data_IF_502808849103
#
_entry.id   IF_502808849103
#
_cell.length_a   1.000
_cell.length_b   1.000
_cell.length_c   1.000
_cell.angle_alpha   90.00
_cell.angle_beta   90.00
_cell.angle_gamma   90.00
#
_symmetry.space_group_name_H-M   'P 1'
#
loop_
_entity.id
_entity.type
_entity.pdbx_description
1 polymer ?
#
# COMPACT_ATOMS: atom_id res chain seq x y z
N UNK A 1 14.99 3.64 -13.03
CA UNK A 1 14.31 4.84 -12.08
C UNK A 1 13.49 4.78 -11.50
N UNK A 2 13.26 4.97 -9.56
CA UNK A 2 12.13 5.40 -9.14
C UNK A 2 11.88 6.82 -9.10
N UNK A 3 10.68 7.04 -9.76
CA UNK A 3 10.20 8.63 -9.63
C UNK A 3 9.06 8.75 -8.86
N UNK A 4 9.15 10.16 -7.75
CA UNK A 4 7.92 9.89 -7.05
C UNK A 4 6.29 10.46 -7.80
N UNK A 5 5.63 9.68 -7.17
CA UNK A 5 4.10 9.55 -7.58
C UNK A 5 3.38 10.69 -7.84
N UNK A 6 2.41 11.15 -7.65
CA UNK A 6 1.31 12.80 -7.45
C UNK A 6 0.65 11.69 -5.94
N UNK A 7 1.00 10.78 -5.86
CA UNK A 7 -0.05 9.80 -4.62
C UNK A 7 0.78 10.46 -3.32
N UNK A 8 0.18 11.25 -2.30
CA UNK A 8 0.46 11.12 -0.91
C UNK A 8 0.22 10.32 -0.05
N UNK A 9 1.56 9.72 0.90
CA UNK A 9 1.30 8.88 2.07
C UNK A 9 0.06 8.10 2.32
N UNK A 10 -0.87 9.40 2.80
CA UNK A 10 -2.04 9.17 3.75
C UNK A 10 -3.05 8.44 2.67
N UNK A 11 -3.31 8.97 1.40
CA UNK A 11 -3.94 8.56 0.72
C UNK A 11 -3.62 6.99 -0.18
N UNK A 12 -2.48 7.19 -0.10
CA UNK A 12 -1.89 5.89 0.01
C UNK A 12 -1.81 4.48 0.48
N UNK A 13 -1.73 4.89 2.01
CA UNK A 13 -2.13 4.38 2.74
C UNK A 13 -3.47 3.71 3.21
N UNK A 14 -4.21 4.33 3.09
CA UNK A 14 -5.79 4.65 3.20
C UNK A 14 -6.50 3.07 1.76
N UNK A 15 -5.86 3.60 0.72
CA UNK A 15 -6.50 2.66 -0.53
C UNK A 15 -5.96 1.44 -0.46
N UNK A 16 -4.78 1.24 0.10
CA UNK A 16 -3.95 0.11 0.15
C UNK A 16 -5.19 -0.71 1.28
N UNK A 17 -5.38 0.13 2.08
CA UNK A 17 -6.44 -0.89 3.49
C UNK A 17 -7.87 -1.00 2.62
N UNK A 18 -8.12 0.01 2.14
CA UNK A 18 -9.75 -0.13 1.18
C UNK A 18 -9.63 -1.32 0.17
N UNK A 19 -8.39 -1.16 -0.31
CA UNK A 19 -8.71 -2.04 -1.66
C UNK A 19 -8.22 -3.45 -1.40
N UNK A 20 -7.40 -3.54 -0.40
CA UNK A 20 -7.30 -5.45 0.55
C UNK A 20 -8.86 -5.56 1.14
N UNK A 21 -9.76 -4.78 1.87
CA UNK A 21 -10.41 -5.34 2.20
C UNK A 21 -11.58 -5.36 1.17
N UNK A 22 -12.15 -4.77 -0.08
CA UNK A 22 -12.56 -4.99 -1.41
C UNK A 22 -12.54 -6.29 -2.07
N UNK A 23 -11.12 -6.91 -1.53
CA UNK A 23 -10.73 -8.01 -2.59
C UNK A 23 -10.66 -9.00 -1.09
N UNK A 24 -11.80 -8.78 -0.09
CA UNK A 24 -11.58 -9.77 1.18
C UNK A 24 -10.24 -10.30 2.07
N UNK A 25 -9.35 -9.50 1.63
CA UNK A 25 -8.32 -9.71 2.59
C UNK A 25 -8.06 -8.87 3.87
N UNK A 26 -7.52 -9.28 5.08
CA UNK A 26 -7.04 -8.75 5.94
C UNK A 26 -5.90 -7.60 6.01
N UNK A 27 -5.89 -6.58 5.75
CA UNK A 27 -4.43 -5.97 5.98
C UNK A 27 -3.90 -5.31 7.27
N UNK A 28 -3.03 -5.83 8.03
CA UNK A 28 -2.24 -5.60 8.91
C UNK A 28 -0.94 -4.50 8.38
N UNK A 29 -1.29 -3.55 8.77
CA UNK A 29 0.25 -2.53 8.32
C UNK A 29 0.58 -2.76 10.11
N UNK A 30 2.24 -2.73 9.91
CA UNK A 30 3.05 -2.42 10.80
C UNK A 30 3.94 -2.25 10.47
N UNK A 31 4.95 -0.79 11.64
CA UNK A 31 6.02 -0.30 11.47
C UNK A 31 6.34 -1.13 12.62
N UNK A 32 8.17 -1.20 12.57
CA UNK A 32 8.91 -1.42 13.21
C UNK A 32 9.35 -0.25 14.73
N UNK A 33 9.59 -0.29 15.25
CA UNK A 33 9.81 0.59 16.22
C UNK A 33 11.66 1.49 15.91
N UNK A 34 12.05 1.20 15.36
CA UNK A 34 13.49 1.55 14.47
C UNK A 34 13.42 1.86 12.77
N UNK A 35 12.02 1.13 12.33
CA UNK A 35 12.11 1.01 10.81
C UNK A 35 11.76 2.66 10.29
N UNK A 36 12.58 2.87 9.30
CA UNK A 36 11.54 4.06 8.34
C UNK A 36 10.42 3.39 7.27
N UNK A 37 10.30 1.92 7.19
CA UNK A 37 9.57 1.65 6.47
C UNK A 37 8.37 1.09 7.32
N UNK A 38 7.21 1.14 6.47
CA UNK A 38 5.84 0.66 6.66
C UNK A 38 5.44 -0.51 6.03
N UNK A 39 5.04 -1.81 6.72
CA UNK A 39 5.13 -3.11 6.02
C UNK A 39 3.20 -3.19 6.00
N UNK A 40 3.37 -3.92 5.05
CA UNK A 40 1.40 -4.32 4.87
C UNK A 40 1.71 -6.10 4.48
N UNK A 41 0.74 -6.48 5.72
CA UNK A 41 0.61 -7.81 5.67
C UNK A 41 -0.81 -8.09 5.36
N UNK A 42 -0.63 -8.79 4.48
CA UNK A 42 -2.03 -9.26 4.26
C UNK A 42 -2.44 -11.00 4.29
N UNK A 43 -3.78 -11.28 4.80
CA UNK A 43 -4.16 -12.48 5.10
C UNK A 43 -5.38 -12.85 4.49
N UNK A 44 -5.66 -13.99 4.17
CA UNK A 44 -6.91 -14.67 3.62
C UNK A 44 -7.60 -14.69 5.22
N UNK A 45 -8.97 -14.82 5.02
CA UNK A 45 -9.53 -15.22 6.42
C UNK A 45 -9.25 -16.93 7.28
N UNK A 46 -9.47 -16.57 8.23
CA UNK A 46 -8.74 -17.66 8.97
C UNK A 46 -7.38 -17.85 9.11
N UNK A 47 -6.38 -17.49 8.21
CA UNK A 47 -5.07 -17.77 8.02
C UNK A 47 -4.35 -16.96 9.46
N UNK A 48 -2.93 -17.54 9.48
CA UNK A 48 -2.32 -17.00 10.91
C UNK A 48 -0.98 -16.77 10.10
N UNK A 49 -0.79 -16.61 9.12
CA UNK A 49 0.16 -16.23 8.16
C UNK A 49 0.00 -15.29 7.16
N UNK A 50 0.58 -14.41 6.56
CA UNK A 50 0.30 -13.49 5.65
C UNK A 50 0.65 -14.30 4.22
N UNK A 51 0.31 -13.81 3.69
CA UNK A 51 0.30 -14.44 2.09
C UNK A 51 1.09 -13.87 1.25
N UNK A 52 0.92 -12.40 1.81
CA UNK A 52 1.57 -11.41 0.97
C UNK A 52 2.22 -10.52 1.86
N UNK A 53 3.46 -9.65 1.69
CA UNK A 53 4.35 -8.56 2.76
C UNK A 53 4.78 -8.08 1.74
N UNK A 54 4.63 -6.65 2.00
CA UNK A 54 5.22 -5.51 1.16
C UNK A 54 5.95 -4.51 2.22
N UNK A 55 6.83 -3.65 1.75
CA UNK A 55 7.38 -2.30 2.64
C UNK A 55 7.91 -1.52 1.78
N UNK A 56 7.22 -0.43 2.34
CA UNK A 56 7.13 1.43 1.84
C UNK A 56 7.92 1.95 2.35
N UNK A 57 8.78 3.15 2.11
CA UNK A 57 9.02 3.68 2.70
C UNK A 57 8.35 5.01 2.82
N UNK A 58 8.33 5.35 4.20
CA UNK A 58 7.79 6.98 4.03
C UNK A 58 8.96 8.00 3.75
N UNK A 59 8.56 8.52 2.83
CA UNK A 59 9.53 9.89 2.30
C UNK A 59 9.02 10.89 3.16
N UNK A 60 9.88 11.31 4.04
CA UNK A 60 9.19 12.24 5.04
C UNK A 60 9.42 13.52 3.95
N UNK A 61 9.76 13.79 3.36
CA UNK A 61 10.12 15.52 2.76
C UNK A 61 8.95 15.90 1.64
N UNK A 62 8.98 14.60 1.13
CA UNK A 62 7.93 14.91 -0.31
C UNK A 62 6.84 13.94 0.01
N UNK A 63 6.43 13.74 1.23
CA UNK A 63 5.27 12.93 1.53
C UNK A 63 4.38 12.44 0.92
N UNK A 64 5.02 11.87 -0.52
CA UNK A 64 4.53 11.16 -1.96
C UNK A 64 4.82 9.32 -1.34
N UNK A 65 4.49 8.60 -2.16
CA UNK A 65 4.82 7.24 -2.54
C UNK A 65 5.34 7.56 -4.10
N UNK A 66 6.33 6.53 -3.92
CA UNK A 66 7.69 6.34 -5.16
C UNK A 66 7.19 5.30 -5.82
N UNK A 67 7.30 5.30 -7.16
CA UNK A 67 6.83 4.43 -8.30
C UNK A 67 7.03 2.94 -7.91
N UNK A 68 8.37 2.47 -7.41
CA UNK A 68 8.45 1.49 -6.95
C UNK A 68 7.36 0.64 -6.12
N UNK A 69 7.22 1.44 -5.34
CA UNK A 69 6.26 1.08 -4.01
C UNK A 69 5.16 0.93 -3.81
N UNK A 70 4.84 1.90 -5.39
CA UNK A 70 3.23 1.72 -6.05
C UNK A 70 3.49 0.86 -7.00
N UNK A 71 4.31 -0.01 -7.55
CA UNK A 71 3.92 -0.92 -8.26
C UNK A 71 3.96 -2.49 -7.13
N UNK A 72 4.56 -2.03 -5.82
CA UNK A 72 4.11 -3.64 -4.85
C UNK A 72 2.83 -3.57 -4.70
N UNK A 73 2.84 -2.08 -4.49
CA UNK A 73 1.20 -2.42 -3.78
C UNK A 73 0.14 -3.16 -4.48
N UNK A 74 0.54 -2.29 -6.06
CA UNK A 74 -0.53 -2.97 -7.15
C UNK A 74 -0.58 -4.31 -7.26
N UNK A 75 0.74 -4.99 -7.47
CA UNK A 75 0.95 -5.92 -7.62
C UNK A 75 0.70 -7.22 -6.08
N UNK A 76 0.51 -6.59 -5.25
CA UNK A 76 -0.27 -7.34 -3.93
C UNK A 76 -1.42 -7.55 -3.77
N UNK A 77 -2.25 -6.32 -4.27
CA UNK A 77 -3.65 -5.97 -4.79
C UNK A 77 -4.41 -6.57 -5.73
N UNK A 78 -3.26 -7.31 -6.72
CA UNK A 78 -3.68 -7.38 -7.77
C UNK A 78 -4.52 -6.45 -8.67
N UNK A 79 -3.82 -5.44 -8.44
CA UNK A 79 -4.70 -4.18 -9.67
C UNK A 79 -3.66 -3.66 -10.17
N UNK A 80 -4.30 -2.87 -11.57
CA UNK A 80 -3.57 -2.37 -12.12
C UNK A 80 -3.22 -0.92 -11.87
N UNK A 81 -2.25 -0.34 -12.07
CA UNK A 81 -1.96 1.01 -11.59
C UNK A 81 -2.87 2.30 -11.81
N UNK A 82 -3.79 1.98 -13.02
CA UNK A 82 -4.62 2.85 -13.14
C UNK A 82 -5.67 2.63 -12.25
N UNK A 83 -6.11 1.74 -11.68
CA UNK A 83 -7.48 0.89 -10.90
C UNK A 83 -6.92 2.17 -9.53
N UNK A 84 -5.80 1.81 -8.96
CA UNK A 84 -5.31 2.44 -8.12
C UNK A 84 -5.15 3.90 -7.78
N UNK A 85 -4.79 4.26 -8.91
CA UNK A 85 -4.53 6.41 -8.74
C UNK A 85 -6.37 6.75 -9.41
N UNK A 86 -7.23 6.07 -9.86
CA UNK A 86 -8.75 6.20 -9.69
C UNK A 86 -9.24 6.21 -8.37
N UNK A 87 -9.07 4.82 -8.13
CA UNK A 87 -9.14 5.12 -6.56
C UNK A 87 -8.73 5.78 -5.30
N UNK A 88 -7.82 6.56 -5.82
CA UNK A 88 -7.07 7.18 -5.06
C UNK A 88 -7.51 8.95 -5.12
N UNK A 89 -8.03 9.06 -6.57
CA UNK A 89 -9.26 10.61 -6.94
C UNK A 89 -10.44 10.34 -6.86
N UNK A 90 -11.30 9.33 -6.62
CA UNK A 90 -12.66 9.41 -6.53
C UNK A 90 -13.11 8.67 -4.70
N UNK A 91 -12.16 9.32 -4.09
CA UNK A 91 -12.27 9.73 -2.22
C UNK A 91 -12.84 11.55 -2.66
N UNK A 92 -14.19 11.58 -2.40
CA UNK A 92 -14.63 12.73 -2.37
C UNK A 92 -15.78 12.47 -0.85
#
# INVERSE_FOLDING_TARGET
MAAPTDINFDDFYEAVKSLAAQKGFICKPYKGKKASAICFEFFRDGENKPFEIFCVHEDKKNRVIWSDDLKKACKALGVTKKEFIDFTKNKV
#
